data_IF_306558889795
#
_entry.id   IF_306558889795
#
_cell.length_a   1.000
_cell.length_b   1.000
_cell.length_c   1.000
_cell.angle_alpha   90.00
_cell.angle_beta   90.00
_cell.angle_gamma   90.00
#
_symmetry.space_group_name_H-M   'P 1'
#
loop_
_entity.id
_entity.type
_entity.pdbx_description
1 polymer ?
#
# COMPACT_ATOMS: atom_id res chain seq x y z
N UNK A 1 11.13 15.65 5.76
CA UNK A 1 11.65 14.42 5.31
C UNK A 1 11.03 14.87 4.22
N UNK A 2 11.41 14.37 2.57
CA UNK A 2 11.55 14.62 1.32
C UNK A 2 9.88 14.02 1.28
N UNK A 3 9.11 14.35 0.53
CA UNK A 3 7.81 13.60 0.17
C UNK A 3 8.20 12.41 -0.76
N UNK A 4 9.25 12.33 -1.20
CA UNK A 4 9.63 10.78 -1.82
C UNK A 4 10.22 9.64 -0.38
N UNK A 5 10.76 10.63 0.40
CA UNK A 5 10.48 9.35 1.81
C UNK A 5 9.42 9.23 2.56
N UNK A 6 8.37 9.85 2.63
CA UNK A 6 7.30 9.59 3.25
C UNK A 6 6.45 8.53 2.55
N UNK A 7 6.57 9.01 1.13
CA UNK A 7 6.07 7.84 0.59
C UNK A 7 6.66 6.30 0.42
N UNK A 8 7.85 6.41 0.42
CA UNK A 8 8.58 5.15 0.85
C UNK A 8 8.13 4.27 2.32
N UNK A 9 8.68 5.10 3.04
CA UNK A 9 8.13 4.92 4.58
C UNK A 9 6.65 4.69 4.82
N UNK A 10 5.75 4.89 4.04
CA UNK A 10 4.47 4.21 4.00
C UNK A 10 4.40 2.61 3.31
N UNK A 11 4.81 3.14 2.39
CA UNK A 11 5.03 1.86 1.37
C UNK A 11 5.25 0.68 1.97
N UNK A 12 6.76 1.27 2.36
CA UNK A 12 7.31 0.13 3.19
C UNK A 12 6.68 -0.59 4.58
N UNK A 13 6.27 -0.01 5.09
CA UNK A 13 5.10 0.00 6.38
C UNK A 13 4.27 -0.54 5.92
N UNK A 14 3.53 -0.90 4.94
CA UNK A 14 2.49 -1.75 4.45
C UNK A 14 2.90 -2.75 4.41
N UNK A 15 3.96 -3.39 3.61
CA UNK A 15 4.59 -4.22 2.75
C UNK A 15 4.83 -4.85 4.73
N UNK A 16 5.56 -4.33 5.37
CA UNK A 16 6.07 -5.18 6.25
C UNK A 16 4.46 -5.57 7.03
N UNK A 17 3.45 -4.97 7.37
CA UNK A 17 2.47 -5.80 7.88
C UNK A 17 1.54 -6.83 7.14
N UNK A 18 1.92 -6.54 5.62
CA UNK A 18 1.29 -7.73 4.69
C UNK A 18 2.10 -8.89 4.72
N UNK A 19 3.16 -9.10 4.94
CA UNK A 19 3.83 -10.00 5.77
C UNK A 19 3.28 -10.93 6.73
N UNK A 20 3.12 -9.67 8.05
CA UNK A 20 3.00 -10.47 9.13
C UNK A 20 1.87 -11.07 9.16
N UNK A 21 0.46 -11.00 8.05
CA UNK A 21 -0.44 -11.50 7.69
C UNK A 21 -0.45 -12.79 6.24
N UNK A 22 0.73 -12.94 5.96
CA UNK A 22 1.29 -14.00 5.23
C UNK A 22 0.45 -13.58 3.78
N UNK A 23 0.93 -12.17 3.88
CA UNK A 23 0.32 -11.82 2.25
C UNK A 23 1.27 -11.32 1.07
N UNK A 24 1.67 -12.18 0.08
CA UNK A 24 2.75 -11.39 -0.58
C UNK A 24 2.75 -10.23 -1.46
N UNK A 25 3.79 -9.62 -1.18
CA UNK A 25 3.77 -8.29 -2.11
C UNK A 25 4.98 -7.96 -2.54
N UNK A 26 5.29 -6.71 -3.46
CA UNK A 26 6.58 -6.67 -4.26
C UNK A 26 6.44 -4.88 -4.09
N UNK A 27 7.55 -4.30 -3.48
CA UNK A 27 7.83 -2.83 -3.44
C UNK A 27 8.40 -2.69 -4.51
N UNK A 28 8.07 -2.22 -5.76
CA UNK A 28 8.95 -1.60 -6.41
C UNK A 28 9.26 0.11 -7.01
N UNK A 29 11.06 0.54 -7.17
CA UNK A 29 11.27 1.52 -7.74
C UNK A 29 11.75 1.47 -8.71
N UNK A 30 10.48 2.36 -9.93
CA UNK A 30 11.46 2.70 -10.94
C UNK A 30 11.96 3.47 -11.07
N UNK A 31 13.02 3.48 -11.86
CA UNK A 31 13.94 5.04 -12.26
C UNK A 31 13.79 6.23 -12.48
N UNK A 32 12.37 6.27 -12.85
CA UNK A 32 11.83 7.46 -13.52
C UNK A 32 10.41 7.56 -12.99
N UNK A 33 9.49 6.76 -12.09
CA UNK A 33 8.57 6.85 -11.62
C UNK A 33 8.33 6.44 -10.30
N UNK A 34 7.21 6.98 -9.64
CA UNK A 34 6.68 6.94 -8.24
C UNK A 34 6.96 5.31 -7.86
N UNK A 35 7.30 4.94 -6.86
CA UNK A 35 7.34 3.76 -5.99
C UNK A 35 6.29 3.06 -6.05
N UNK A 36 5.74 1.96 -5.97
CA UNK A 36 4.34 0.86 -6.31
C UNK A 36 4.57 -0.16 -5.69
N UNK A 37 3.56 -0.44 -4.34
CA UNK A 37 3.34 -1.68 -3.90
C UNK A 37 2.70 -2.34 -4.65
N UNK A 38 2.83 -3.60 -4.74
CA UNK A 38 2.19 -4.39 -5.58
C UNK A 38 1.34 -5.86 -4.47
N UNK A 39 0.47 -6.19 -4.29
CA UNK A 39 -0.54 -7.02 -3.91
C UNK A 39 -1.00 -8.72 -4.45
N UNK A 40 -0.54 -9.38 -3.86
CA UNK A 40 -0.72 -10.52 -4.74
C UNK A 40 -2.59 -10.68 -3.92
N UNK A 41 -3.10 -11.10 -4.70
CA UNK A 41 -5.11 -11.10 -4.52
C UNK A 41 -5.31 -13.02 -4.86
N UNK A 42 -6.20 -13.29 -4.67
CA UNK A 42 -6.42 -14.74 -4.47
C UNK A 42 -7.11 -15.09 -6.01
N UNK A 43 -7.11 -14.18 -6.61
CA UNK A 43 -7.04 -14.37 -8.49
C UNK A 43 -5.74 -14.76 -9.16
N UNK A 44 -4.65 -14.53 -7.99
CA UNK A 44 -3.45 -14.11 -8.93
C UNK A 44 -2.90 -13.11 -9.28
N UNK A 45 -4.03 -11.95 -9.30
CA UNK A 45 -3.57 -10.81 -10.10
C UNK A 45 -2.96 -10.18 -9.00
N UNK A 46 -2.28 -9.15 -9.58
CA UNK A 46 -1.16 -7.81 -8.69
C UNK A 46 -1.98 -6.73 -8.69
N UNK A 47 -2.45 -6.58 -7.67
CA UNK A 47 -3.05 -5.11 -7.29
C UNK A 47 -2.16 -4.21 -6.70
N UNK A 48 -2.17 -2.86 -7.85
CA UNK A 48 -1.64 -1.41 -7.02
C UNK A 48 -1.94 -0.92 -6.12
N UNK A 49 -1.14 -0.68 -5.04
CA UNK A 49 -1.08 0.35 -3.91
C UNK A 49 -0.62 1.03 -3.48
N UNK A 50 -1.04 2.70 -3.81
CA UNK A 50 -0.47 3.26 -3.85
C UNK A 50 -0.25 4.62 -2.83
N UNK A 51 0.66 5.43 -2.47
CA UNK A 51 1.03 6.16 -1.70
C UNK A 51 0.56 7.84 -2.20
N UNK A 52 -0.37 8.15 -1.92
CA UNK A 52 -0.93 9.90 -2.52
C UNK A 52 -0.63 10.78 -1.39
N UNK A 53 0.18 12.03 -2.12
CA UNK A 53 -0.32 13.27 -0.95
C UNK A 53 -1.75 13.57 -1.43
N UNK A 54 -2.59 14.57 -0.50
CA UNK A 54 -3.20 15.09 -0.64
C UNK A 54 -3.74 16.16 0.43
N UNK A 55 -3.48 17.15 0.25
CA UNK A 55 -2.79 18.38 0.86
C UNK A 55 -1.50 18.37 1.78
N UNK A 56 -1.69 17.74 3.33
CA UNK A 56 -0.49 17.98 4.05
C UNK A 56 -0.71 16.69 4.30
N UNK A 57 -1.49 15.52 3.87
CA UNK A 57 -1.40 14.15 4.55
C UNK A 57 -1.04 13.23 3.32
N UNK A 58 -1.30 11.91 3.56
CA UNK A 58 -0.42 10.80 2.62
C UNK A 58 -1.35 9.72 3.06
N UNK A 59 -1.89 9.32 2.14
CA UNK A 59 -2.69 8.06 1.89
C UNK A 59 -2.19 7.30 1.06
N UNK A 60 -3.24 5.55 1.58
CA UNK A 60 -3.04 4.83 0.88
C UNK A 60 -4.19 4.39 -0.11
N UNK A 61 -4.34 3.81 -1.23
CA UNK A 61 -5.22 3.84 -2.25
C UNK A 61 -5.00 2.24 -2.50
N UNK A 62 -6.04 1.46 -2.36
CA UNK A 62 -5.81 0.46 -3.03
C UNK A 62 -7.50 0.35 -3.78
N UNK A 63 -7.61 -0.49 -5.18
CA UNK A 63 -8.73 -0.22 -5.69
C UNK A 63 -10.01 1.09 -5.85
N UNK A 64 -9.12 2.43 -5.78
CA UNK A 64 -10.12 3.50 -5.83
C UNK A 64 -10.41 3.79 -3.94
N UNK A 65 -9.80 2.75 -3.20
CA UNK A 65 -10.61 3.13 -1.67
C UNK A 65 -9.45 3.67 -0.98
N UNK A 66 -9.44 4.68 0.06
CA UNK A 66 -8.49 4.69 1.63
C UNK A 66 -8.57 3.53 2.45
N UNK A 67 -6.90 3.43 2.55
CA UNK A 67 -6.80 2.67 3.41
C UNK A 67 -6.21 2.66 5.17
N UNK A 68 -5.44 3.87 4.80
CA UNK A 68 -4.89 4.35 6.38
C UNK A 68 -5.09 5.01 6.96
N UNK A 69 -6.99 5.51 7.01
CA UNK A 69 -7.83 6.03 8.02
C UNK A 69 -7.65 5.55 9.17
N UNK A 70 -7.22 4.10 9.82
CA UNK A 70 -7.48 4.02 10.83
C UNK A 70 -6.00 3.12 11.20
N UNK A 71 -4.85 3.58 9.70
CA UNK A 71 -3.59 2.55 10.22
C UNK A 71 -3.03 1.64 9.67
N UNK A 72 -1.85 1.78 9.44
CA UNK A 72 -1.65 0.24 8.57
C UNK A 72 -1.66 -1.04 8.97
N UNK A 73 -2.08 -1.44 10.15
CA UNK A 73 -2.31 -2.64 10.32
C UNK A 73 -3.89 -3.33 9.78
N UNK A 74 -4.88 -2.41 9.70
CA UNK A 74 -6.10 -2.23 9.54
C UNK A 74 -5.96 -2.49 8.09
N UNK A 75 -5.22 -1.30 7.24
CA UNK A 75 -5.07 -1.64 6.24
C UNK A 75 -4.37 -2.67 5.51
N UNK A 76 -3.67 -3.24 6.29
CA UNK A 76 -3.22 -4.94 5.77
C UNK A 76 -4.55 -5.82 6.11
N UNK A 77 -5.00 -5.85 7.09
CA UNK A 77 -6.49 -7.13 6.91
C UNK A 77 -7.19 -6.79 5.86
N UNK A 78 -7.36 -5.17 5.94
CA UNK A 78 -8.53 -5.08 4.43
C UNK A 78 -8.30 -5.80 3.32
N UNK A 79 -6.72 -5.47 3.07
CA UNK A 79 -6.02 -6.16 1.97
C UNK A 79 -6.10 -7.61 1.76
N UNK A 80 -5.72 -8.55 2.85
CA UNK A 80 -5.36 -9.88 3.25
C UNK A 80 -7.29 -10.55 3.06
N UNK A 81 -8.05 -9.75 3.65
CA UNK A 81 -9.75 -10.18 3.31
C UNK A 81 -10.15 -10.19 2.07
N UNK A 82 -9.15 -9.55 1.31
CA UNK A 82 -9.96 -9.32 -0.32
C UNK A 82 -11.00 -8.06 -0.23
N UNK A 83 -11.41 -7.16 0.76
CA UNK A 83 -12.69 -6.31 0.46
C UNK A 83 -12.13 -4.80 -0.22
N UNK A 84 -12.35 -4.61 -0.78
CA UNK A 84 -13.06 -3.41 -1.17
C UNK A 84 -14.20 -4.16 -0.55
N UNK A 85 -14.90 -2.73 -0.17
CA UNK A 85 -16.59 -3.34 0.60
C UNK A 85 -17.47 -3.64 -0.04
#
# INVERSE_FOLDING_TARGET
MAPSEMRYALLAGLAWRLWTVSLGCWLVFPERAEPVLFVRCRDRRRDPVLAVERGQTWLLLWRGLELNASGLDEAARRIAAGGAP
#
